data_IF_034279982388
#
_entry.id   IF_034279982388
#
_cell.length_a   1.000
_cell.length_b   1.000
_cell.length_c   1.000
_cell.angle_alpha   90.00
_cell.angle_beta   90.00
_cell.angle_gamma   90.00
#
_symmetry.space_group_name_H-M   'P 1'
#
loop_
_entity.id
_entity.type
_entity.pdbx_description
1 polymer ?
#
# COMPACT_ATOMS: atom_id res chain seq x y z
N UNK A 1 12.04 -9.42 -8.53
CA UNK A 1 10.74 -9.10 -8.88
C UNK A 1 10.31 -8.50 -7.64
N UNK A 2 9.86 -7.20 -7.18
CA UNK A 2 9.59 -6.83 -5.88
C UNK A 2 7.79 -6.82 -6.38
N UNK A 3 7.49 -7.39 -5.50
CA UNK A 3 5.75 -7.50 -5.53
C UNK A 3 5.08 -6.25 -4.33
N UNK A 4 3.90 -6.18 -4.39
CA UNK A 4 3.20 -5.16 -3.25
C UNK A 4 3.08 -6.08 -1.90
N UNK A 5 3.39 -7.26 -2.46
CA UNK A 5 3.03 -7.88 -0.73
C UNK A 5 4.16 -8.13 -0.16
N UNK A 6 5.64 -7.41 -0.96
CA UNK A 6 7.16 -7.52 -0.27
C UNK A 6 6.96 -6.27 0.62
N UNK A 7 5.73 -5.14 0.28
CA UNK A 7 6.20 -3.62 1.21
C UNK A 7 5.14 -4.09 2.62
N UNK A 8 6.20 -4.06 3.63
CA UNK A 8 5.64 -3.99 4.92
C UNK A 8 4.74 -3.24 4.99
N UNK A 9 3.87 -3.62 6.07
CA UNK A 9 2.66 -2.35 6.59
C UNK A 9 3.35 -1.35 7.23
N UNK A 10 4.27 -1.43 7.88
CA UNK A 10 4.97 -0.01 8.17
C UNK A 10 5.66 1.00 7.30
N UNK A 11 6.37 0.68 6.08
CA UNK A 11 6.37 1.16 4.96
C UNK A 11 5.56 1.99 4.13
N UNK A 12 4.22 0.94 4.21
CA UNK A 12 2.89 1.84 4.23
C UNK A 12 2.52 2.88 4.97
N UNK A 13 2.36 2.81 6.08
CA UNK A 13 2.35 3.50 6.84
C UNK A 13 3.18 4.94 7.35
N UNK A 14 4.39 4.42 6.30
CA UNK A 14 5.24 5.57 6.34
C UNK A 14 5.01 6.66 5.04
N UNK A 15 4.59 5.82 4.17
CA UNK A 15 4.54 6.46 2.97
C UNK A 15 3.24 7.20 2.88
N UNK A 16 2.11 6.82 3.38
CA UNK A 16 0.20 7.41 3.85
C UNK A 16 0.80 8.87 4.35
N UNK A 17 1.95 8.79 5.63
CA UNK A 17 2.83 10.01 5.82
C UNK A 17 3.13 10.92 5.41
N UNK A 18 3.95 10.51 4.55
CA UNK A 18 5.11 11.06 3.60
C UNK A 18 4.16 11.96 2.72
N UNK A 19 2.80 11.03 2.00
CA UNK A 19 2.02 11.90 0.89
C UNK A 19 0.61 12.28 1.74
N UNK A 20 0.65 12.42 2.78
CA UNK A 20 -0.55 12.94 3.72
C UNK A 20 -1.71 12.18 3.01
N UNK A 21 -2.12 11.13 2.67
CA UNK A 21 -3.08 10.43 2.58
C UNK A 21 -3.26 9.69 3.76
N UNK A 22 -4.61 9.19 4.35
CA UNK A 22 -4.87 8.26 5.01
C UNK A 22 -4.41 6.71 4.73
N UNK A 23 -3.84 6.06 5.97
CA UNK A 23 -3.31 5.07 5.87
C UNK A 23 -4.39 3.84 5.38
N UNK A 24 -5.63 3.98 5.81
CA UNK A 24 -6.50 2.81 5.97
C UNK A 24 -6.62 3.10 4.10
N UNK A 25 -6.80 4.08 3.49
CA UNK A 25 -7.29 4.47 2.04
C UNK A 25 -6.45 4.07 1.16
N UNK A 26 -5.24 4.49 1.72
CA UNK A 26 -4.00 3.75 0.53
C UNK A 26 -4.01 2.00 0.71
N UNK A 27 -3.61 1.46 1.88
CA UNK A 27 -3.46 0.35 2.14
C UNK A 27 -5.06 -0.04 1.36
N UNK A 28 -6.03 -0.43 1.48
CA UNK A 28 -7.34 -0.78 0.94
C UNK A 28 -7.12 -0.46 -0.75
N UNK A 29 -6.70 0.31 -1.50
CA UNK A 29 -6.28 1.11 -2.62
C UNK A 29 -5.31 0.20 -3.47
N UNK A 30 -3.88 -0.24 -2.26
CA UNK A 30 -3.14 -0.90 -2.78
C UNK A 30 -3.17 -2.32 -2.59
N UNK A 31 -4.32 -2.72 -2.07
CA UNK A 31 -4.94 -4.23 -2.02
C UNK A 31 -5.72 -4.64 -3.41
N UNK A 32 -6.80 -3.22 -3.43
CA UNK A 32 -7.29 -3.54 -5.09
C UNK A 32 -6.24 -3.88 -6.39
N UNK A 33 -5.44 -2.64 -6.31
CA UNK A 33 -4.32 -2.78 -7.75
C UNK A 33 -3.88 -4.60 -7.81
N UNK A 34 -3.53 -4.94 -6.28
CA UNK A 34 -3.11 -6.47 -6.35
C UNK A 34 -3.51 -7.51 -6.74
N UNK A 35 -5.09 -7.55 -6.16
CA UNK A 35 -6.37 -8.16 -6.83
C UNK A 35 -6.53 -8.18 -7.77
N UNK A 36 -6.69 -6.83 -8.68
CA UNK A 36 -7.07 -6.84 -10.42
C UNK A 36 -6.02 -7.39 -10.89
N UNK A 37 -4.56 -7.33 -10.44
CA UNK A 37 -2.94 -7.90 -11.25
C UNK A 37 -2.90 -9.58 -10.80
N UNK A 38 -3.89 -10.22 -10.97
CA UNK A 38 -4.04 -11.79 -10.29
C UNK A 38 -4.99 -11.89 -11.43
#
# INVERSE_FOLDING_TARGET
MITFEDIEINDIAKLATIINIDFEKLYLSMKQVVAENY
#
